data_IF_481701168793
#
_entry.id   IF_481701168793
#
_cell.length_a   1.000
_cell.length_b   1.000
_cell.length_c   1.000
_cell.angle_alpha   90.00
_cell.angle_beta   90.00
_cell.angle_gamma   90.00
#
_symmetry.space_group_name_H-M   'P 1'
#
loop_
_entity.id
_entity.type
_entity.pdbx_description
1 polymer ?
#
# COMPACT_ATOMS: atom_id res chain seq x y z
N UNK A 1 11.17 7.97 26.15
CA UNK A 1 10.71 8.78 25.08
C UNK A 1 10.59 7.48 24.03
N UNK A 2 9.30 7.03 23.86
CA UNK A 2 8.70 6.09 22.81
C UNK A 2 8.37 6.48 21.34
N UNK A 3 8.32 5.47 20.21
CA UNK A 3 8.44 6.40 19.02
C UNK A 3 6.95 5.74 18.63
N UNK A 4 6.18 6.95 17.71
CA UNK A 4 5.04 5.96 17.32
C UNK A 4 4.97 6.20 15.94
N UNK A 5 4.80 5.07 15.15
CA UNK A 5 4.56 5.04 13.41
C UNK A 5 3.02 5.36 13.10
N UNK A 6 3.21 6.66 12.27
CA UNK A 6 1.68 6.60 11.78
C UNK A 6 1.47 6.96 10.52
N UNK A 7 0.60 6.16 9.96
CA UNK A 7 0.41 5.64 8.42
C UNK A 7 -1.20 5.86 7.92
N UNK A 8 -1.17 5.70 6.93
CA UNK A 8 -2.58 5.96 6.40
C UNK A 8 -3.00 4.96 5.78
N UNK A 9 -4.45 4.48 5.77
CA UNK A 9 -5.14 3.37 5.51
C UNK A 9 -4.77 2.43 3.88
N UNK A 10 -3.83 3.56 2.99
CA UNK A 10 -3.62 2.92 2.00
C UNK A 10 -2.89 2.13 2.26
N UNK A 11 -2.07 1.87 3.18
CA UNK A 11 -1.27 0.83 3.42
C UNK A 11 -1.49 -0.43 3.97
N UNK A 12 -3.08 -0.77 3.72
CA UNK A 12 -3.54 -1.90 4.33
C UNK A 12 -3.38 -2.68 5.63
N UNK A 13 -2.97 -1.42 6.61
CA UNK A 13 -2.50 -2.15 8.06
C UNK A 13 -3.41 -1.74 9.01
N UNK A 14 -3.61 -2.27 9.91
CA UNK A 14 -4.43 -2.15 11.39
C UNK A 14 -3.97 -1.60 12.72
N UNK A 15 -4.23 -0.43 13.26
CA UNK A 15 -3.56 -0.02 14.53
C UNK A 15 -3.25 -1.39 15.60
N UNK A 16 -4.24 -2.39 15.38
CA UNK A 16 -3.82 -3.55 16.10
C UNK A 16 -2.75 -4.44 16.39
N UNK A 17 -2.24 -4.10 14.61
CA UNK A 17 -0.87 -5.06 14.06
C UNK A 17 0.14 -4.65 15.17
N UNK A 18 0.67 -3.25 15.85
CA UNK A 18 1.41 -3.06 16.72
C UNK A 18 1.21 -1.92 17.16
N UNK A 19 1.43 -2.26 19.08
CA UNK A 19 1.34 -1.35 20.08
C UNK A 19 1.34 0.37 19.59
N UNK A 20 2.62 0.64 18.65
CA UNK A 20 3.18 2.01 18.15
C UNK A 20 2.72 2.63 16.92
N UNK A 21 1.83 1.44 16.28
CA UNK A 21 1.03 1.97 15.18
C UNK A 21 0.01 2.98 15.31
N UNK A 22 -0.37 3.92 14.32
CA UNK A 22 -1.50 4.73 14.52
C UNK A 22 -1.83 4.86 12.83
N UNK A 23 -2.71 4.56 12.22
CA UNK A 23 -3.49 4.51 11.05
C UNK A 23 -4.44 5.20 11.08
N UNK A 24 -4.21 6.38 9.69
CA UNK A 24 -5.25 7.23 9.64
C UNK A 24 -5.88 6.96 8.18
N UNK A 25 -7.49 6.57 8.28
CA UNK A 25 -8.46 6.46 7.43
C UNK A 25 -8.01 7.42 6.27
N UNK A 26 -8.45 7.18 4.94
CA UNK A 26 -9.11 7.33 3.72
C UNK A 26 -9.97 7.53 3.64
N UNK A 27 -11.05 8.66 3.23
CA UNK A 27 -12.28 8.37 2.70
C UNK A 27 -12.60 7.57 2.03
N UNK A 28 -14.15 6.97 1.36
CA UNK A 28 -14.73 6.59 0.18
C UNK A 28 -15.60 6.83 0.25
N UNK A 29 -16.27 7.37 -0.99
CA UNK A 29 -17.32 7.76 -1.46
C UNK A 29 -18.34 6.64 -2.65
N UNK A 30 -19.83 6.25 -2.24
CA UNK A 30 -20.16 5.98 -2.84
C UNK A 30 -21.66 6.47 -2.84
N UNK A 31 -21.79 7.41 -4.38
CA UNK A 31 -22.62 8.60 -4.17
C UNK A 31 -22.55 9.75 -3.20
N UNK A 32 -23.46 9.20 -2.45
CA UNK A 32 -23.56 10.48 -1.20
C UNK A 32 -23.10 9.95 0.02
N UNK A 33 -22.75 8.83 0.07
CA UNK A 33 -22.52 7.84 1.33
C UNK A 33 -21.08 8.16 1.55
N UNK A 34 -20.10 8.74 2.29
CA UNK A 34 -19.16 8.52 2.28
C UNK A 34 -18.83 7.49 3.98
N UNK A 35 -17.62 6.92 3.41
CA UNK A 35 -17.18 5.84 4.80
C UNK A 35 -15.83 6.08 4.18
N UNK A 36 -15.47 5.73 6.10
CA UNK A 36 -13.76 6.07 6.02
C UNK A 36 -13.68 4.46 6.16
N UNK A 37 -12.24 3.91 5.53
CA UNK A 37 -11.63 3.38 5.19
C UNK A 37 -11.02 2.58 6.69
N UNK A 38 -11.48 1.15 6.61
CA UNK A 38 -11.04 0.49 8.05
C UNK A 38 -11.96 1.20 9.71
N UNK A 39 -12.78 1.76 9.23
CA UNK A 39 -13.41 2.43 10.31
C UNK A 39 -14.77 2.00 10.01
N UNK A 40 -15.42 2.94 9.05
CA UNK A 40 -17.13 2.49 8.95
C UNK A 40 -17.25 1.14 7.57
N UNK A 41 -16.19 0.75 6.87
CA UNK A 41 -16.21 0.32 5.84
C UNK A 41 -14.88 -0.89 6.04
N UNK A 42 -15.34 -1.78 6.46
CA UNK A 42 -14.20 -3.10 5.77
C UNK A 42 -13.93 -3.82 4.53
N UNK A 43 -13.10 -4.69 4.50
CA UNK A 43 -12.69 -5.07 3.16
C UNK A 43 -13.97 -5.74 2.70
N UNK A 44 -14.58 -6.77 3.66
CA UNK A 44 -15.46 -7.62 3.12
C UNK A 44 -16.70 -6.52 2.36
N UNK A 45 -17.55 -5.56 3.55
CA UNK A 45 -18.15 -5.20 3.10
C UNK A 45 -18.02 -4.35 1.96
N UNK A 46 -17.13 -3.59 1.90
CA UNK A 46 -16.47 -2.90 0.50
C UNK A 46 -16.48 -3.33 -0.34
N UNK A 47 -15.94 -5.03 -0.92
CA UNK A 47 -16.21 -5.79 -1.90
C UNK A 47 -17.74 -6.04 -2.48
N UNK A 48 -18.40 -6.62 -1.10
CA UNK A 48 -20.12 -6.60 -1.42
C UNK A 48 -20.56 -5.57 -2.16
N UNK A 49 -20.30 -3.99 -1.17
CA UNK A 49 -20.83 -2.84 -2.02
C UNK A 49 -20.32 -2.74 -3.45
N UNK A 50 -19.03 -2.84 -4.19
CA UNK A 50 -18.35 -2.23 -4.92
C UNK A 50 -19.17 -3.39 -6.50
N UNK A 51 -19.20 -4.82 -6.05
CA UNK A 51 -20.18 -5.34 -6.57
C UNK A 51 -22.35 -4.98 -6.64
N UNK A 52 -22.50 -5.06 -5.63
CA UNK A 52 -24.40 -4.62 -5.20
C UNK A 52 -24.67 -3.45 -6.25
N UNK A 53 -23.61 -2.13 -5.88
CA UNK A 53 -24.04 -0.87 -6.46
C UNK A 53 -22.88 -0.50 -8.23
N UNK A 54 -24.08 -0.16 -9.17
CA UNK A 54 -23.71 0.31 -10.40
C UNK A 54 -22.67 1.53 -10.44
N UNK A 55 -22.33 2.05 -9.59
CA UNK A 55 -21.82 3.57 -8.99
C UNK A 55 -20.47 2.97 -8.47
N UNK A 56 -19.36 3.24 -9.54
CA UNK A 56 -17.78 3.08 -8.82
C UNK A 56 -17.79 4.37 -7.70
N UNK A 57 -16.94 3.95 -6.40
CA UNK A 57 -16.63 4.64 -5.54
C UNK A 57 -15.28 5.66 -5.59
N UNK A 58 -15.02 6.86 -5.18
CA UNK A 58 -14.47 7.59 -5.01
C UNK A 58 -13.93 7.61 -3.40
N UNK A 59 -12.34 8.26 -3.73
CA UNK A 59 -11.48 8.63 -2.52
C UNK A 59 -11.22 9.44 -2.64
N UNK A 60 -10.61 9.83 -1.04
CA UNK A 60 -10.58 11.30 -0.67
C UNK A 60 -9.67 11.20 -0.05
N UNK A 61 -8.50 12.11 0.23
CA UNK A 61 -6.89 12.24 0.94
C UNK A 61 -7.67 12.11 2.29
N UNK A 62 -6.30 12.22 3.48
CA UNK A 62 -6.66 12.37 4.87
C UNK A 62 -6.27 13.92 4.76
N UNK A 63 -7.18 14.18 5.40
CA UNK A 63 -6.94 15.75 5.60
C UNK A 63 -5.82 16.06 6.58
N UNK A 64 -5.58 17.55 6.51
CA UNK A 64 -4.36 17.90 7.10
C UNK A 64 -4.48 17.67 8.99
N UNK A 65 -6.33 18.12 9.34
CA UNK A 65 -6.33 18.46 10.95
C UNK A 65 -6.06 16.85 11.57
N UNK A 66 -6.78 15.81 10.78
CA UNK A 66 -6.41 14.41 11.14
C UNK A 66 -4.90 14.18 11.78
N UNK A 67 -4.35 14.92 10.52
CA UNK A 67 -2.61 14.44 11.57
C UNK A 67 -2.29 15.20 11.89
N UNK A 68 -3.01 16.58 12.25
CA UNK A 68 -2.84 17.39 13.22
C UNK A 68 -3.03 17.04 15.09
N UNK A 69 -4.54 15.95 14.91
CA UNK A 69 -4.57 15.82 15.64
C UNK A 69 -3.96 14.81 15.76
N UNK A 70 -3.36 13.44 15.19
CA UNK A 70 -2.49 12.44 15.16
C UNK A 70 -0.90 12.53 16.30
N UNK A 71 -0.50 14.02 15.44
CA UNK A 71 0.47 14.58 16.33
C UNK A 71 0.26 15.11 17.11
N UNK A 72 -0.50 15.99 17.85
CA UNK A 72 -0.71 16.32 19.11
C UNK A 72 -1.23 15.51 20.02
N UNK A 73 -1.42 14.11 19.83
CA UNK A 73 -1.64 13.12 20.97
C UNK A 73 -0.45 12.40 21.28
N UNK A 74 0.73 12.25 20.26
CA UNK A 74 1.81 11.42 20.13
C UNK A 74 2.66 12.95 21.21
N UNK A 75 2.44 13.95 21.01
CA UNK A 75 3.43 15.15 21.82
C UNK A 75 3.17 15.19 23.36
N UNK A 76 1.57 14.67 23.40
CA UNK A 76 0.75 14.47 24.68
C UNK A 76 1.37 13.66 25.08
N UNK A 77 1.18 12.64 24.84
CA UNK A 77 2.05 11.35 25.65
C UNK A 77 3.38 11.11 25.64
N UNK A 78 4.27 12.37 25.22
CA UNK A 78 5.68 12.61 25.13
C UNK A 78 6.26 11.59 24.26
N UNK A 79 5.77 10.90 22.72
CA UNK A 79 6.32 10.29 21.85
C UNK A 79 6.79 11.13 21.06
N UNK A 80 7.98 10.56 20.20
CA UNK A 80 8.35 11.10 18.98
C UNK A 80 7.56 10.50 18.25
N UNK A 81 7.41 11.24 16.51
CA UNK A 81 6.49 10.15 15.61
C UNK A 81 7.29 10.36 14.39
N UNK A 82 6.96 9.42 13.68
CA UNK A 82 7.68 8.92 12.14
C UNK A 82 6.19 8.99 11.17
N UNK A 83 5.88 9.81 10.33
CA UNK A 83 4.69 9.83 9.77
C UNK A 83 4.66 9.02 8.35
N UNK A 84 4.27 8.57 8.01
CA UNK A 84 4.74 7.78 6.80
C UNK A 84 3.67 7.37 5.65
N UNK A 85 3.51 7.98 5.05
CA UNK A 85 2.16 8.29 3.64
C UNK A 85 2.71 7.41 2.45
N UNK A 86 1.29 6.95 2.23
CA UNK A 86 1.54 6.76 0.42
C UNK A 86 1.97 7.55 -0.24
N UNK A 87 2.43 7.67 -1.47
CA UNK A 87 3.46 8.28 -2.49
C UNK A 87 2.73 9.31 -2.90
N UNK A 88 3.27 10.31 -2.60
CA UNK A 88 2.97 12.08 -3.01
C UNK A 88 2.15 12.03 -4.61
N UNK A 89 2.65 11.21 -5.60
CA UNK A 89 2.12 11.53 -6.65
C UNK A 89 0.51 11.04 -6.99
N UNK A 90 0.71 9.89 -6.43
CA UNK A 90 -1.15 9.51 -5.90
C UNK A 90 -2.22 9.93 -5.23
N UNK A 91 -1.75 10.86 -4.14
CA UNK A 91 -2.79 11.43 -3.28
C UNK A 91 -2.24 12.86 -2.56
N UNK A 92 -2.79 13.74 -2.03
CA UNK A 92 -2.52 15.11 -1.85
C UNK A 92 -2.30 14.22 -0.19
N UNK A 93 -2.47 13.06 0.44
CA UNK A 93 -2.30 12.43 1.51
C UNK A 93 -0.67 13.43 2.47
N UNK A 94 0.46 12.87 1.69
CA UNK A 94 1.34 13.58 2.00
C UNK A 94 1.76 14.82 1.95
N UNK A 95 1.45 15.85 1.07
CA UNK A 95 0.96 17.16 1.45
C UNK A 95 0.51 17.61 2.21
N UNK A 96 -0.91 16.76 2.72
CA UNK A 96 -1.96 16.86 4.26
C UNK A 96 -0.93 17.08 5.44
N UNK A 97 0.17 16.02 5.67
CA UNK A 97 0.97 15.87 6.62
C UNK A 97 1.76 16.37 7.09
N UNK A 98 2.21 17.50 5.65
CA UNK A 98 3.80 18.27 5.88
C UNK A 98 3.06 19.25 6.13
N UNK A 99 1.52 19.51 5.71
CA UNK A 99 0.61 20.75 6.10
C UNK A 99 0.59 21.07 7.61
N UNK A 100 -0.28 19.69 8.31
CA UNK A 100 -0.17 19.88 9.12
C UNK A 100 1.17 19.88 10.75
N UNK A 101 2.37 19.41 9.98
CA UNK A 101 3.83 19.70 10.48
C UNK A 101 4.13 20.87 10.56
N UNK A 102 3.88 21.77 9.39
CA UNK A 102 4.50 23.31 9.07
C UNK A 102 3.53 23.86 10.28
N UNK A 103 2.20 23.62 10.71
CA UNK A 103 1.10 24.64 11.14
C UNK A 103 1.79 24.04 12.78
N UNK A 104 2.24 23.02 13.20
CA UNK A 104 2.55 22.52 14.57
C UNK A 104 3.83 23.02 14.51
N UNK A 105 5.00 23.63 14.68
CA UNK A 105 6.40 23.46 14.38
C UNK A 105 7.01 22.50 15.77
N UNK A 106 8.10 22.55 15.79
CA UNK A 106 8.72 21.79 17.02
C UNK A 106 8.15 20.12 17.69
N UNK A 107 9.29 19.99 18.22
CA UNK A 107 9.31 17.98 18.34
C UNK A 107 9.48 17.66 17.63
N UNK A 108 10.12 16.05 17.83
CA UNK A 108 10.75 15.31 17.14
C UNK A 108 9.96 14.65 16.10
N UNK A 109 9.25 14.72 15.41
CA UNK A 109 8.48 14.52 14.19
C UNK A 109 8.56 14.56 12.99
N UNK A 110 8.51 13.28 12.23
CA UNK A 110 9.65 13.15 11.07
C UNK A 110 8.21 13.39 9.55
N UNK A 111 8.31 13.43 8.41
CA UNK A 111 7.11 13.23 7.50
C UNK A 111 7.86 12.57 6.14
N UNK A 112 7.90 11.13 6.32
CA UNK A 112 8.41 10.50 4.88
C UNK A 112 7.25 10.48 3.84
N UNK A 113 7.35 10.33 2.76
CA UNK A 113 6.81 9.95 1.61
C UNK A 113 7.40 8.62 1.28
N UNK A 114 6.33 7.27 1.19
CA UNK A 114 6.81 6.29 0.80
C UNK A 114 7.04 6.13 -0.03
N UNK A 115 6.82 6.21 -1.84
CA UNK A 115 6.91 6.84 -2.91
C UNK A 115 6.07 5.50 -3.43
N UNK A 116 5.33 4.72 -2.39
CA UNK A 116 4.88 3.27 -2.57
C UNK A 116 3.32 3.51 -2.45
N UNK A 117 2.76 2.71 -2.66
CA UNK A 117 1.25 2.12 -2.24
C UNK A 117 1.05 0.90 -1.41
N UNK A 118 -0.60 0.74 -1.18
CA UNK A 118 -0.92 -1.08 -0.43
C UNK A 118 0.14 -1.61 0.30
N UNK A 119 0.78 -2.76 -0.31
CA UNK A 119 1.44 -3.36 0.29
C UNK A 119 2.96 -2.93 0.17
N UNK A 120 3.10 -2.16 -0.86
CA UNK A 120 4.61 -1.34 -0.53
C UNK A 120 4.90 -0.49 0.12
N UNK A 121 3.83 0.08 0.31
CA UNK A 121 3.70 1.12 1.54
C UNK A 121 4.00 0.65 3.13
N UNK A 122 2.93 -0.81 2.71
CA UNK A 122 2.89 -1.85 4.17
C UNK A 122 4.29 -2.00 4.81
N UNK A 123 5.21 -2.24 3.96
CA UNK A 123 6.60 -3.27 3.89
C UNK A 123 7.70 -2.19 4.83
N UNK A 124 7.55 -1.06 4.09
CA UNK A 124 8.05 0.29 5.03
C UNK A 124 7.51 0.56 6.22
N UNK A 125 6.24 0.72 6.45
CA UNK A 125 5.53 0.82 7.95
C UNK A 125 5.98 -0.20 9.03
N UNK A 126 5.97 -1.49 8.17
CA UNK A 126 6.64 -2.81 9.02
C UNK A 126 8.03 -2.59 9.08
N UNK A 127 8.76 -1.72 8.28
CA UNK A 127 10.31 -1.78 8.70
C UNK A 127 10.68 -1.13 9.51
N UNK A 128 9.61 -0.20 9.97
CA UNK A 128 10.25 0.86 10.71
C UNK A 128 9.97 0.34 11.88
N UNK A 129 8.32 -0.10 12.27
CA UNK A 129 8.46 -0.75 13.36
C UNK A 129 9.34 -1.58 13.96
N UNK A 130 10.06 -2.68 12.63
CA UNK A 130 10.97 -3.10 13.63
C UNK A 130 12.28 -2.53 14.34
N UNK A 131 12.55 -1.09 13.69
CA UNK A 131 13.64 -0.11 14.27
C UNK A 131 12.94 0.58 15.63
N UNK A 132 11.45 0.70 15.78
CA UNK A 132 11.03 1.05 16.65
C UNK A 132 11.18 0.33 17.86
N UNK A 133 11.16 -1.46 17.95
CA UNK A 133 11.34 -2.59 18.55
C UNK A 133 12.65 -2.54 18.96
N UNK A 134 13.65 -2.22 18.22
CA UNK A 134 15.35 -1.61 17.97
C UNK A 134 15.22 -0.95 18.82
N UNK A 135 14.86 0.41 19.58
CA UNK A 135 14.85 1.40 20.37
C UNK A 135 15.39 2.50 19.39
N UNK A 136 15.26 2.53 17.90
CA UNK A 136 15.68 3.81 17.35
C UNK A 136 14.78 4.85 17.56
N UNK A 137 15.64 5.77 17.50
CA UNK A 137 14.36 7.41 17.57
C UNK A 137 13.91 7.71 16.55
N UNK A 138 12.87 8.47 16.81
CA UNK A 138 12.04 9.03 15.36
C UNK A 138 13.11 9.20 13.67
N UNK A 139 14.17 10.44 14.08
CA UNK A 139 15.23 10.45 13.08
C UNK A 139 15.82 9.98 12.62
N UNK A 140 16.16 8.39 13.39
CA UNK A 140 16.97 7.71 12.95
C UNK A 140 15.79 6.43 12.18
N UNK A 141 14.72 6.17 12.85
CA UNK A 141 14.02 5.50 11.82
C UNK A 141 13.19 5.91 10.75
N UNK A 142 13.40 7.80 10.63
CA UNK A 142 12.77 8.44 9.24
C UNK A 142 14.17 7.89 8.62
N UNK A 143 15.26 8.51 8.65
CA UNK A 143 16.72 8.21 7.34
C UNK A 143 16.94 6.89 6.68
N UNK A 144 16.25 6.00 7.77
CA UNK A 144 16.24 4.49 7.66
C UNK A 144 15.26 4.16 6.32
N UNK A 145 14.33 4.77 6.54
CA UNK A 145 13.13 4.43 5.69
C UNK A 145 13.56 5.00 4.68
N UNK A 146 13.87 6.39 4.72
CA UNK A 146 13.93 7.30 3.41
C UNK A 146 15.15 6.55 2.08
N UNK A 147 16.53 5.85 3.08
CA UNK A 147 17.36 5.43 2.35
C UNK A 147 17.05 3.85 1.88
N UNK A 148 15.87 3.03 2.71
CA UNK A 148 15.36 1.86 1.55
C UNK A 148 14.22 2.00 0.74
N UNK A 149 13.74 3.29 0.53
CA UNK A 149 12.23 3.25 0.20
C UNK A 149 12.24 2.85 -1.19
N UNK A 150 13.29 3.20 -1.91
CA UNK A 150 13.36 3.44 -2.99
C UNK A 150 13.88 1.83 -3.63
N UNK A 151 14.04 0.74 -2.91
CA UNK A 151 14.38 -0.42 -2.91
C UNK A 151 12.80 -1.46 -3.01
N UNK A 152 11.72 -0.74 -2.42
CA UNK A 152 10.96 -1.46 -2.60
C UNK A 152 10.06 -1.65 -3.88
N UNK A 153 9.43 -2.59 -4.01
CA UNK A 153 9.13 -3.06 -5.27
C UNK A 153 7.87 -3.39 -4.94
N UNK A 154 6.31 -3.16 -5.22
CA UNK A 154 5.02 -3.81 -5.32
C UNK A 154 5.00 -3.71 -6.89
N UNK A 155 4.41 -5.01 -7.45
CA UNK A 155 3.96 -5.43 -7.96
C UNK A 155 2.40 -6.22 -8.28
N UNK A 156 1.63 -5.67 -8.87
CA UNK A 156 0.06 -6.15 -9.06
C UNK A 156 -0.24 -6.97 -10.21
N UNK A 157 -1.01 -7.84 -10.15
CA UNK A 157 -1.78 -8.59 -11.50
C UNK A 157 -3.16 -8.50 -11.31
N UNK A 158 -3.49 -7.93 -12.51
CA UNK A 158 -5.40 -7.00 -12.52
C UNK A 158 -6.38 -8.00 -12.82
N UNK A 159 -7.44 -7.84 -12.36
CA UNK A 159 -8.95 -8.06 -13.58
C UNK A 159 -8.53 -7.17 -15.25
N UNK A 160 -8.49 -5.76 -14.84
CA UNK A 160 -8.34 -4.93 -15.55
C UNK A 160 -8.07 -3.78 -15.07
N UNK A 161 -8.02 -2.92 -16.05
CA UNK A 161 -6.73 -1.16 -15.82
C UNK A 161 -8.34 -0.28 -15.54
N UNK A 162 -9.65 -0.79 -15.80
CA UNK A 162 -10.38 0.44 -15.99
C UNK A 162 -10.83 0.91 -14.80
N UNK A 163 -10.76 0.51 -13.54
CA UNK A 163 -10.89 1.44 -11.91
C UNK A 163 -9.78 2.26 -11.94
N UNK A 164 -8.07 1.73 -12.61
CA UNK A 164 -7.01 3.13 -12.10
C UNK A 164 -7.24 4.12 -13.29
N UNK A 165 -7.88 3.50 -14.90
CA UNK A 165 -8.16 4.56 -15.70
C UNK A 165 -9.31 5.05 -15.34
N UNK A 166 -10.17 5.27 -14.67
CA UNK A 166 -11.29 6.05 -13.91
C UNK A 166 -11.36 6.52 -12.97
N UNK A 167 -9.97 6.26 -12.31
CA UNK A 167 -9.46 6.62 -10.98
C UNK A 167 -8.20 7.32 -10.98
N UNK A 168 -8.14 7.90 -12.76
CA UNK A 168 -7.16 8.73 -12.87
C UNK A 168 -5.66 8.55 -11.89
N UNK A 169 -5.20 7.08 -11.59
CA UNK A 169 -4.10 6.98 -10.99
C UNK A 169 -3.35 6.23 -11.92
N UNK A 170 -3.32 5.41 -13.04
CA UNK A 170 -2.39 5.28 -14.16
C UNK A 170 -1.44 5.72 -14.52
N UNK A 171 -0.83 5.63 -15.19
CA UNK A 171 0.64 6.77 -15.74
C UNK A 171 -0.02 7.38 -16.91
N UNK A 172 -0.24 8.65 -17.73
CA UNK A 172 -0.37 8.44 -19.19
C UNK A 172 0.60 8.02 -20.16
N UNK A 173 1.64 7.34 -19.54
CA UNK A 173 2.51 6.54 -20.42
C UNK A 173 2.06 4.86 -20.46
N UNK A 174 1.21 4.65 -20.15
CA UNK A 174 0.70 3.01 -20.48
C UNK A 174 -0.18 2.60 -21.45
N UNK A 175 -0.60 4.31 -21.97
CA UNK A 175 -1.31 4.23 -23.82
C UNK A 175 -2.45 3.75 -23.36
N UNK A 176 -3.15 3.21 -24.60
CA UNK A 176 -4.71 3.38 -25.01
C UNK A 176 -5.27 2.03 -24.07
N UNK A 177 -6.40 2.21 -23.71
CA UNK A 177 -6.43 1.04 -22.68
C UNK A 177 -7.76 0.84 -22.90
N UNK A 178 -7.80 0.05 -23.95
CA UNK A 178 -8.64 -1.01 -25.01
C UNK A 178 -8.98 -2.27 -23.48
N UNK A 179 -10.68 -2.57 -23.99
CA UNK A 179 -11.28 -3.10 -23.07
C UNK A 179 -10.94 -4.82 -23.81
N UNK A 180 -10.05 -5.10 -23.64
CA UNK A 180 -9.82 -6.66 -24.39
C UNK A 180 -10.32 -7.61 -23.50
N UNK A 181 -11.40 -8.60 -24.10
CA UNK A 181 -11.57 -9.53 -23.21
C UNK A 181 -10.56 -10.44 -22.04
N UNK A 182 -10.87 -10.95 -21.59
CA UNK A 182 -9.21 -12.15 -20.39
C UNK A 182 -8.32 -11.51 -20.91
N UNK A 183 -7.61 -9.88 -21.23
CA UNK A 183 -6.53 -9.77 -20.54
C UNK A 183 -6.34 -9.17 -19.21
N UNK A 184 -5.05 -9.71 -18.75
CA UNK A 184 -4.57 -9.40 -17.39
C UNK A 184 -3.36 -8.04 -16.92
N UNK A 185 -3.05 -7.23 -16.97
CA UNK A 185 -2.42 -6.38 -16.63
C UNK A 185 -1.95 -6.53 -15.90
N UNK A 186 -0.05 -6.70 -15.74
CA UNK A 186 0.80 -6.56 -14.64
C UNK A 186 1.04 -4.62 -14.75
N UNK A 187 0.95 -4.63 -13.18
CA UNK A 187 1.20 -2.85 -13.24
C UNK A 187 2.09 -3.00 -12.11
N UNK A 188 3.19 -2.02 -11.45
CA UNK A 188 3.88 -1.78 -10.73
C UNK A 188 4.04 -0.27 -10.22
N UNK A 189 4.45 0.63 -8.44
CA UNK A 189 4.46 1.80 -8.34
C UNK A 189 6.07 1.68 -8.90
N UNK A 190 6.52 2.45 -9.99
CA UNK A 190 7.71 3.13 -10.30
C UNK A 190 7.75 4.70 -9.88
N UNK A 191 8.58 5.27 -9.60
CA UNK A 191 8.64 6.60 -9.41
C UNK A 191 7.73 7.39 -8.57
N UNK A 192 6.76 6.48 -7.69
CA UNK A 192 5.34 6.89 -6.76
C UNK A 192 4.47 7.08 -8.02
N UNK A 193 4.31 6.38 -9.43
CA UNK A 193 3.49 6.64 -10.29
C UNK A 193 3.13 4.86 -10.66
N UNK A 194 1.80 4.58 -10.88
CA UNK A 194 1.33 3.09 -10.97
C UNK A 194 1.80 3.27 -13.07
N UNK A 195 2.50 2.44 -13.03
CA UNK A 195 2.55 2.13 -14.92
C UNK A 195 2.60 0.32 -14.82
N UNK A 196 1.93 0.36 -15.81
CA UNK A 196 1.79 -1.38 -16.68
C UNK A 196 3.44 -1.76 -17.07
N UNK A 197 3.92 -2.39 -16.67
CA UNK A 197 4.93 -3.99 -17.03
C UNK A 197 4.59 -4.67 -17.91
N UNK A 198 3.35 -5.30 -18.20
CA UNK A 198 2.99 -5.88 -19.58
C UNK A 198 1.63 -6.19 -19.43
N UNK A 199 0.95 -7.21 -20.14
CA UNK A 199 -0.40 -7.63 -20.15
C UNK A 199 -0.50 -8.81 -20.72
N UNK A 200 -1.28 -9.80 -20.14
CA UNK A 200 -1.32 -11.08 -20.49
C UNK A 200 -2.45 -11.99 -20.98
N UNK A 201 -2.67 -12.99 -21.48
CA UNK A 201 -4.08 -13.71 -21.88
C UNK A 201 -4.14 -14.33 -21.12
N UNK A 202 -5.52 -14.54 -20.43
CA UNK A 202 -5.84 -15.76 -19.13
C UNK A 202 -5.33 -15.26 -17.65
N UNK A 203 -5.71 -15.76 -16.66
CA UNK A 203 -5.20 -15.85 -15.42
C UNK A 203 -3.94 -16.35 -15.26
N UNK A 204 -3.54 -17.74 -15.85
CA UNK A 204 -2.41 -18.11 -15.84
C UNK A 204 -1.14 -18.02 -15.97
N UNK A 205 -1.43 -17.22 -17.38
CA UNK A 205 -0.18 -16.54 -18.07
C UNK A 205 -0.11 -15.08 -17.20
N UNK A 206 -0.95 -14.54 -16.76
CA UNK A 206 -1.34 -13.49 -15.74
C UNK A 206 -0.08 -13.87 -14.87
N UNK A 207 -0.26 -14.51 -14.03
CA UNK A 207 0.54 -15.10 -12.63
C UNK A 207 2.28 -15.69 -13.52
N UNK A 208 2.20 -16.10 -14.66
CA UNK A 208 3.64 -16.24 -14.91
C UNK A 208 3.91 -14.61 -15.07
N UNK A 209 3.02 -14.16 -15.92
CA UNK A 209 3.83 -12.70 -15.89
C UNK A 209 4.24 -12.11 -15.02
N UNK A 210 3.71 -11.96 -13.67
CA UNK A 210 3.66 -11.04 -12.29
C UNK A 210 5.08 -12.10 -11.61
N UNK A 211 5.49 -13.27 -11.92
CA UNK A 211 6.51 -14.08 -11.27
C UNK A 211 7.75 -13.86 -12.15
N UNK A 212 8.15 -13.49 -14.10
CA UNK A 212 8.88 -13.13 -14.52
C UNK A 212 8.97 -11.63 -14.39
N UNK A 213 7.89 -10.80 -13.99
CA UNK A 213 8.58 -9.11 -13.19
C UNK A 213 9.28 -9.18 -11.97
N UNK A 214 8.66 -10.25 -11.00
CA UNK A 214 9.14 -10.33 -9.68
C UNK A 214 10.99 -10.73 -10.09
N UNK A 215 10.59 -11.70 -10.78
CA UNK A 215 12.56 -12.14 -11.20
C UNK A 215 13.73 -10.57 -11.45
N UNK A 216 12.67 -10.46 -12.47
CA UNK A 216 13.22 -9.09 -13.38
C UNK A 216 13.64 -7.88 -12.21
N UNK A 217 12.96 -7.94 -11.11
CA UNK A 217 13.02 -6.99 -10.21
C UNK A 217 14.48 -6.87 -9.79
N UNK A 218 14.98 -8.15 -9.63
CA UNK A 218 16.60 -8.29 -9.44
C UNK A 218 16.24 -9.58 -7.85
N UNK A 219 15.38 -10.23 -7.53
CA UNK A 219 15.13 -10.61 -6.67
C UNK A 219 14.47 -10.43 -5.40
N UNK A 220 14.45 -10.98 -3.93
CA UNK A 220 13.87 -10.77 -2.60
C UNK A 220 15.02 -10.65 -1.82
N UNK A 221 15.31 -9.61 -1.29
CA UNK A 221 15.81 -9.72 0.19
C UNK A 221 14.90 -10.08 1.14
N UNK A 222 14.78 -11.64 1.97
CA UNK A 222 14.39 -11.87 2.84
C UNK A 222 14.46 -11.92 4.31
N UNK A 223 15.98 -10.87 4.28
CA UNK A 223 15.85 -10.25 5.37
C UNK A 223 14.93 -9.03 6.05
N UNK A 224 14.45 -8.67 4.54
CA UNK A 224 13.82 -7.10 4.96
C UNK A 224 12.03 -7.50 4.71
N UNK A 225 11.13 -7.18 5.36
CA UNK A 225 9.64 -7.07 5.36
C UNK A 225 9.82 -7.49 3.91
N UNK A 226 8.62 -8.38 3.65
CA UNK A 226 7.52 -8.84 2.05
C UNK A 226 6.21 -8.93 2.80
N UNK A 227 5.36 -8.43 1.59
CA UNK A 227 3.85 -8.98 1.84
C UNK A 227 3.30 -9.59 0.51
N UNK A 228 2.04 -10.02 0.89
CA UNK A 228 1.37 -10.67 -0.72
C UNK A 228 -0.17 -10.14 0.00
N UNK A 229 -0.61 -9.99 -1.12
CA UNK A 229 -2.40 -9.79 -0.70
C UNK A 229 -3.01 -9.61 -2.01
N UNK A 230 -4.12 -9.92 -1.60
CA UNK A 230 -5.52 -9.81 -2.91
C UNK A 230 -7.02 -8.89 -2.37
N UNK A 231 -7.60 -8.44 -3.09
CA UNK A 231 -8.42 -7.53 -3.79
C UNK A 231 -10.44 -8.38 -3.81
N UNK A 232 -10.86 -8.13 -3.17
CA UNK A 232 -12.50 -8.99 -3.25
C UNK A 232 -12.62 -10.25 -2.20
N UNK A 233 -13.77 -10.64 -2.57
CA UNK A 233 -14.17 -11.71 -1.15
C UNK A 233 -13.15 -13.00 -1.39
N UNK A 234 -12.58 -13.66 -2.29
CA UNK A 234 -11.43 -14.97 -2.22
C UNK A 234 -10.66 -14.15 -2.62
N UNK A 235 -9.57 -15.26 -1.91
CA UNK A 235 -8.37 -15.34 -2.12
C UNK A 235 -8.04 -16.15 -3.15
N UNK A 236 -8.65 -16.95 -3.61
CA UNK A 236 -8.02 -17.82 -4.35
C UNK A 236 -7.18 -18.20 -5.28
N UNK A 237 -6.96 -16.86 -6.09
CA UNK A 237 -6.44 -16.18 -7.12
C UNK A 237 -4.84 -16.06 -6.61
N UNK A 238 -4.75 -15.59 -5.51
CA UNK A 238 -3.44 -15.46 -4.21
C UNK A 238 -3.10 -16.75 -4.26
N UNK A 239 -3.46 -17.39 -3.39
CA UNK A 239 -3.05 -19.10 -3.48
C UNK A 239 -2.81 -19.48 -4.53
N UNK A 240 -3.42 -19.89 -5.70
CA UNK A 240 -2.41 -20.17 -6.94
C UNK A 240 -1.63 -20.08 -7.45
N UNK A 241 -1.86 -18.36 -6.77
CA UNK A 241 0.11 -17.96 -7.03
C UNK A 241 1.05 -17.86 -6.47
N UNK A 242 0.86 -18.35 -5.27
CA UNK A 242 1.69 -18.58 -4.01
C UNK A 242 1.71 -20.29 -4.46
N UNK A 243 1.18 -20.94 -5.15
CA UNK A 243 1.43 -22.11 -5.33
C UNK A 243 2.29 -22.44 -6.39
N UNK A 244 2.03 -21.32 -7.96
CA UNK A 244 1.98 -21.80 -8.80
C UNK A 244 4.00 -20.60 -8.74
N UNK A 245 4.07 -20.10 -7.76
CA UNK A 245 5.55 -19.29 -7.16
C UNK A 245 6.44 -19.90 -6.23
N UNK A 246 6.29 -20.72 -6.32
CA UNK A 246 6.73 -21.49 -4.59
C UNK A 246 8.06 -21.32 -4.87
N UNK A 247 8.79 -21.29 -5.88
CA UNK A 247 10.31 -21.66 -6.03
C UNK A 247 11.16 -19.99 -5.83
N UNK A 248 9.83 -18.62 -5.94
CA UNK A 248 10.61 -17.29 -5.99
C UNK A 248 10.66 -17.14 -4.20
N UNK A 249 9.75 -17.51 -3.64
CA UNK A 249 9.70 -17.68 -2.07
C UNK A 249 10.11 -18.54 -1.49
N UNK A 250 11.13 -19.53 -1.75
CA UNK A 250 11.68 -20.35 -1.30
C UNK A 250 13.36 -20.26 -0.01
N UNK A 251 13.25 -18.75 -0.45
CA UNK A 251 13.99 -17.78 0.27
C UNK A 251 13.52 -17.51 2.12
N UNK A 252 12.12 -17.60 1.83
CA UNK A 252 11.27 -17.15 3.33
C UNK A 252 11.00 -18.36 3.58
N UNK A 253 12.21 -18.70 5.35
CA UNK A 253 11.80 -19.12 6.06
C UNK A 253 11.33 -19.06 7.39
N UNK A 254 10.45 -18.26 8.12
CA UNK A 254 9.99 -17.87 8.90
C UNK A 254 8.46 -18.14 9.02
N UNK A 255 8.13 -19.35 8.89
CA UNK A 255 6.56 -19.67 8.93
C UNK A 255 6.09 -19.37 7.50
N UNK A 256 4.61 -19.08 7.12
CA UNK A 256 4.10 -19.03 6.03
C UNK A 256 3.90 -17.59 5.52
N UNK A 257 3.86 -17.08 4.48
CA UNK A 257 4.31 -16.07 3.74
C UNK A 257 2.95 -15.19 4.43
N UNK A 258 3.40 -14.10 4.67
CA UNK A 258 2.70 -12.63 5.29
C UNK A 258 1.55 -12.47 3.90
N UNK A 259 0.35 -12.55 4.21
CA UNK A 259 -0.59 -12.89 3.47
C UNK A 259 -1.94 -11.54 4.03
N UNK A 260 -1.80 -11.17 2.60
CA UNK A 260 -3.13 -9.49 3.77
C UNK A 260 -4.15 -9.17 3.07
N UNK A 261 -5.15 -8.80 3.07
CA UNK A 261 -6.38 -8.46 2.85
C UNK A 261 -6.26 -6.63 2.06
N UNK A 262 -6.52 -6.39 0.62
CA UNK A 262 -6.28 -4.67 0.48
C UNK A 262 -7.73 -4.29 0.60
N UNK A 263 -7.64 -3.59 1.25
CA UNK A 263 -8.84 -2.81 1.74
C UNK A 263 -9.29 -1.26 0.69
N UNK A 264 -10.34 -0.94 1.19
CA UNK A 264 -11.06 -0.19 0.46
C UNK A 264 -10.68 0.75 -0.69
N UNK A 265 -9.80 2.07 0.29
CA UNK A 265 -8.96 3.19 -0.71
C UNK A 265 -8.35 2.29 -2.06
N UNK A 266 -7.54 1.53 -1.99
CA UNK A 266 -6.71 0.60 -2.97
C UNK A 266 -7.47 -0.61 -3.64
N UNK A 267 -8.58 -0.59 -3.47
CA UNK A 267 -9.92 -1.43 -4.17
C UNK A 267 -10.51 -0.15 -4.49
N UNK A 268 -10.81 0.63 -4.33
CA UNK A 268 -11.76 1.57 -5.76
C UNK A 268 -10.80 1.68 -6.86
N UNK A 269 -9.66 1.72 -6.91
CA UNK A 269 -8.60 2.06 -8.05
C UNK A 269 -8.18 0.93 -8.40
N UNK A 270 -8.22 -0.52 -7.96
CA UNK A 270 -7.42 -1.60 -8.61
C UNK A 270 -8.70 -2.86 -9.05
N UNK A 271 -9.74 -2.64 -8.73
CA UNK A 271 -10.95 -3.25 -8.13
C UNK A 271 -10.82 -4.71 -7.90
N UNK A 272 -11.46 -5.61 -7.47
CA UNK A 272 -11.75 -7.06 -7.03
C UNK A 272 -11.45 -8.03 -8.07
N UNK A 273 -10.50 -9.22 -7.46
CA UNK A 273 -9.49 -10.14 -8.06
C UNK A 273 -8.52 -9.46 -8.46
N UNK A 274 -7.61 -8.60 -8.21
CA UNK A 274 -6.16 -8.25 -7.96
C UNK A 274 -5.34 -9.32 -7.11
N UNK A 275 -4.00 -9.37 -7.60
CA UNK A 275 -3.13 -10.07 -6.32
C UNK A 275 -2.02 -9.29 -6.48
N UNK A 276 -1.22 -8.48 -5.51
CA UNK A 276 0.06 -8.26 -5.22
C UNK A 276 0.78 -8.54 -4.33
N UNK A 277 2.21 -8.48 -4.96
CA UNK A 277 3.16 -8.62 -3.80
C UNK A 277 4.15 -7.15 -3.66
N UNK A 278 4.42 -7.41 -2.13
CA UNK A 278 5.88 -6.22 -1.85
C UNK A 278 6.62 -6.70 -1.66
N UNK A 279 7.87 -6.05 -1.84
CA UNK A 279 9.38 -6.88 -1.23
C UNK A 279 10.26 -5.90 -1.28
N UNK A 280 11.59 -6.01 -0.81
CA UNK A 280 12.75 -5.59 -0.89
C UNK A 280 13.57 -5.80 -2.04
N UNK A 281 14.41 -5.23 -2.75
CA UNK A 281 15.48 -5.84 -3.43
C UNK A 281 16.45 -5.85 -2.49
N UNK A 282 17.40 -6.65 -3.03
CA UNK A 282 18.24 -6.90 -2.28
C UNK A 282 19.29 -5.57 -2.34
N UNK A 283 20.38 -5.35 -1.46
CA UNK A 283 21.35 -4.18 -1.03
C UNK A 283 22.18 -4.73 -2.48
N UNK A 284 22.18 -3.31 -3.51
CA UNK A 284 23.68 -3.54 -4.21
C UNK A 284 24.73 -3.26 -3.18
#
# INVERSE_FOLDING_TARGET
>A
MSVRIITDSASDMSPAEHPALAVLPLSVTFGTDVFMDGIDIDHQRFYEMLVERDELPKTGQVNPYAFSQAIAEAREAGDEAVIITMGAKLSGTNQSARTALAEMPGGDVFVVDSNNVTLGERVLVEYALRLVDEGRSAAQIAAAVEAVRDRVVVIGLLETLEYLVRGGRLSAAAGAVGTLLNVKPVVAAEDGLIVQLGKARGSKNGRNLLNQKVEKAGGVDFSMPLALGYTGLSDAVLKKYIEDSAVLWAGHTEGELPVHTIGATIGTHVGPGAVAVAFFQPAN
#
